data_IF_349936490265
#
_entry.id   IF_349936490265
#
_cell.length_a   1.000
_cell.length_b   1.000
_cell.length_c   1.000
_cell.angle_alpha   90.00
_cell.angle_beta   90.00
_cell.angle_gamma   90.00
#
_symmetry.space_group_name_H-M   'P 1'
#
loop_
_entity.id
_entity.type
_entity.pdbx_description
1 polymer ?
#
# COMPACT_ATOMS: atom_id res chain seq x y z
N UNK A 1 -5.25 -4.23 -14.89
CA UNK A 1 -5.74 -3.29 -13.57
C UNK A 1 -4.95 -1.88 -13.72
N UNK A 2 -5.93 -0.65 -13.73
CA UNK A 2 -4.78 0.61 -13.67
C UNK A 2 -5.24 0.80 -12.10
N UNK A 3 -3.99 1.69 -11.51
CA UNK A 3 -3.85 1.69 -10.43
C UNK A 3 -3.63 2.96 -9.79
N UNK A 4 -4.41 3.59 -8.58
CA UNK A 4 -3.95 5.04 -7.67
C UNK A 4 -3.74 4.91 -6.71
N UNK A 5 -2.81 5.43 -6.04
CA UNK A 5 -2.77 5.52 -4.63
C UNK A 5 -3.73 5.82 -3.76
N UNK A 6 -4.43 6.78 -4.23
CA UNK A 6 -6.01 7.18 -3.57
C UNK A 6 -7.28 6.61 -3.39
N UNK A 7 -7.29 5.27 -3.93
CA UNK A 7 -8.49 4.61 -4.09
C UNK A 7 -8.22 2.94 -4.48
N UNK A 8 -9.41 2.41 -4.80
CA UNK A 8 -9.41 1.38 -5.38
C UNK A 8 -8.73 1.52 -6.75
N UNK A 9 -8.18 0.20 -7.46
CA UNK A 9 -7.47 0.09 -8.52
C UNK A 9 -8.51 -0.06 -9.43
N UNK A 10 -8.95 -0.04 -10.78
CA UNK A 10 -9.98 -0.10 -11.54
C UNK A 10 -9.24 -1.18 -12.69
N UNK A 11 -10.01 -2.18 -13.33
CA UNK A 11 -10.51 -3.49 -13.90
C UNK A 11 -10.18 -2.82 -15.75
N UNK A 12 -9.42 -3.23 -16.46
CA UNK A 12 -9.75 -2.49 -17.66
C UNK A 12 -10.13 -4.16 -18.66
N UNK A 13 -10.80 -4.03 -19.17
CA UNK A 13 -10.84 -5.18 -20.56
C UNK A 13 -9.46 -5.21 -21.45
N UNK A 14 -8.41 -6.08 -21.07
CA UNK A 14 -7.38 -6.31 -21.75
C UNK A 14 -6.50 -5.98 -23.26
N UNK A 15 -8.15 -6.51 -24.11
CA UNK A 15 -7.97 -6.25 -25.43
C UNK A 15 -8.40 -4.80 -26.33
N UNK A 16 -9.78 -4.25 -25.51
CA UNK A 16 -9.76 -2.82 -25.91
C UNK A 16 -9.35 -1.49 -25.03
N UNK A 17 -9.09 -1.98 -24.14
CA UNK A 17 -8.87 -1.22 -22.81
C UNK A 17 -10.16 -0.16 -22.30
N UNK A 18 -11.24 -0.83 -22.33
CA UNK A 18 -12.29 -0.08 -21.72
C UNK A 18 -12.29 0.11 -20.19
N UNK A 19 -12.77 0.50 -19.82
CA UNK A 19 -13.12 0.66 -18.32
C UNK A 19 -13.95 0.01 -17.98
N UNK A 20 -14.08 -1.68 -17.18
CA UNK A 20 -14.69 -2.24 -16.36
C UNK A 20 -15.61 -1.66 -15.23
N UNK A 21 -14.63 -1.12 -14.71
CA UNK A 21 -14.84 -0.79 -12.99
C UNK A 21 -13.96 -0.77 -12.10
N UNK A 22 -14.23 -0.73 -10.92
CA UNK A 22 -13.98 -0.17 -9.61
C UNK A 22 -13.68 -1.99 -9.38
N UNK A 23 -12.50 -2.62 -8.87
CA UNK A 23 -12.14 -3.24 -8.42
C UNK A 23 -11.99 -3.84 -6.90
N UNK A 24 -12.34 -4.61 -6.03
CA UNK A 24 -12.30 -5.16 -4.62
C UNK A 24 -11.16 -6.27 -4.50
N UNK A 25 -10.70 -6.54 -5.74
CA UNK A 25 -9.96 -7.65 -5.83
C UNK A 25 -10.24 -9.20 -5.50
N UNK A 26 -11.29 -9.36 -5.51
CA UNK A 26 -12.37 -10.38 -4.87
C UNK A 26 -12.62 -10.26 -3.28
N UNK A 27 -12.73 -8.95 -3.12
CA UNK A 27 -13.59 -8.96 -1.66
C UNK A 27 -12.11 -8.58 -0.48
N UNK A 28 -11.15 -8.95 -1.07
CA UNK A 28 -9.63 -8.39 -0.56
C UNK A 28 -9.83 -6.69 0.11
N UNK A 29 -10.31 -5.69 -0.80
CA UNK A 29 -10.68 -4.63 -0.50
C UNK A 29 -11.79 -3.95 0.39
N UNK A 30 -11.49 -3.03 0.96
CA UNK A 30 -12.98 -2.63 1.14
C UNK A 30 -13.03 -1.16 -0.37
N UNK A 31 -14.95 -0.74 -0.18
CA UNK A 31 -14.73 -0.06 -0.97
C UNK A 31 -14.56 1.63 -0.92
N UNK A 32 -13.62 2.07 0.35
CA UNK A 32 -12.97 3.19 0.55
C UNK A 32 -11.37 2.86 0.78
N UNK A 33 -10.83 1.24 0.72
CA UNK A 33 -9.46 0.95 0.81
C UNK A 33 -8.67 1.78 0.10
N UNK A 34 -7.45 2.75 -0.05
CA UNK A 34 -6.46 2.83 -1.07
C UNK A 34 -5.63 1.42 -1.89
N UNK A 35 -5.28 1.83 -2.82
CA UNK A 35 -4.35 0.74 -3.13
C UNK A 35 -3.02 1.10 -3.68
N UNK A 36 -1.79 0.88 -3.82
CA UNK A 36 -0.54 1.63 -4.10
C UNK A 36 -0.38 1.00 -5.23
N UNK A 37 0.32 2.00 -6.55
CA UNK A 37 0.29 2.01 -7.54
C UNK A 37 1.69 1.39 -8.32
N UNK A 38 2.34 0.71 -7.06
CA UNK A 38 3.76 -0.07 -7.08
C UNK A 38 3.41 -1.36 -6.95
N UNK A 39 4.03 -2.15 -7.48
CA UNK A 39 3.92 -3.41 -7.24
C UNK A 39 5.28 -4.04 -7.29
N UNK A 40 5.56 -5.85 -6.91
CA UNK A 40 6.91 -6.15 -7.17
C UNK A 40 6.57 -7.52 -7.43
N UNK A 41 7.12 -8.00 -8.22
CA UNK A 41 6.98 -10.00 -8.26
C UNK A 41 8.57 -10.54 -8.27
N UNK A 42 7.86 -11.56 -7.36
CA UNK A 42 9.01 -11.90 -6.53
C UNK A 42 9.16 -13.59 -7.32
N UNK A 43 10.20 -13.81 -8.75
CA UNK A 43 10.16 -14.79 -9.30
C UNK A 43 10.54 -16.51 -8.52
N UNK A 44 11.01 -15.96 -7.47
CA UNK A 44 11.30 -17.18 -6.54
C UNK A 44 10.09 -17.85 -6.18
N UNK A 45 9.27 -16.96 -5.80
CA UNK A 45 8.36 -18.12 -4.74
C UNK A 45 7.05 -17.71 -5.91
N UNK A 46 7.00 -16.63 -6.96
CA UNK A 46 5.71 -16.77 -8.02
C UNK A 46 4.81 -15.92 -7.68
N UNK A 47 5.21 -14.87 -6.69
CA UNK A 47 3.94 -13.95 -6.02
C UNK A 47 3.91 -12.49 -6.12
N UNK A 48 2.88 -11.97 -6.26
CA UNK A 48 3.01 -10.84 -6.75
C UNK A 48 2.80 -9.70 -5.55
N UNK A 49 3.54 -8.60 -4.89
CA UNK A 49 3.15 -8.20 -3.89
C UNK A 49 2.98 -6.69 -4.66
N UNK A 50 1.86 -6.21 -3.31
CA UNK A 50 1.14 -4.82 -3.28
C UNK A 50 0.83 -4.64 -2.15
N UNK A 51 0.81 -3.29 -1.66
CA UNK A 51 0.80 -2.73 -0.67
C UNK A 51 -0.44 -1.49 -0.85
N UNK A 52 -1.25 -1.38 0.68
CA UNK A 52 -2.33 -0.76 0.65
C UNK A 52 -1.66 0.69 1.76
N UNK A 53 -1.92 1.79 1.87
CA UNK A 53 -1.51 3.19 2.42
C UNK A 53 -2.60 4.09 2.70
N UNK A 54 -3.48 3.42 4.69
CA UNK A 54 -4.57 4.07 4.70
C UNK A 54 -3.67 5.15 6.05
N UNK A 55 -3.67 6.74 5.06
CA UNK A 55 -2.79 7.65 5.66
C UNK A 55 -3.64 8.35 6.85
N UNK A 56 -3.58 8.92 7.66
CA UNK A 56 -3.74 9.78 8.47
C UNK A 56 -2.85 10.51 9.25
N UNK A 57 -3.14 11.73 9.91
CA UNK A 57 -2.31 13.24 10.29
C UNK A 57 -1.60 12.20 11.56
N UNK A 58 -2.04 11.30 12.03
CA UNK A 58 -1.37 10.96 13.43
C UNK A 58 -1.23 9.23 13.68
N UNK A 59 -1.63 8.83 13.03
CA UNK A 59 -1.10 6.96 12.66
C UNK A 59 -1.75 6.47 11.79
N UNK A 60 -0.67 6.44 10.35
CA UNK A 60 -1.30 5.88 8.97
C UNK A 60 -1.18 4.33 9.31
N UNK A 61 -1.77 3.20 8.78
CA UNK A 61 -1.96 1.71 8.46
C UNK A 61 -1.40 1.52 7.27
N UNK A 62 0.14 0.93 7.01
CA UNK A 62 0.06 0.13 6.10
C UNK A 62 -0.19 -1.56 5.67
N UNK A 63 -0.59 -1.92 4.69
CA UNK A 63 -1.15 -3.09 4.53
C UNK A 63 -0.23 -3.72 3.14
N UNK A 64 0.79 -4.95 3.74
CA UNK A 64 1.35 -5.65 2.83
C UNK A 64 0.66 -6.81 2.18
N UNK A 65 0.43 -6.93 0.65
CA UNK A 65 -0.57 -8.20 0.08
C UNK A 65 0.47 -8.93 -0.92
N UNK A 66 0.61 -10.40 -0.58
CA UNK A 66 0.85 -11.06 -1.46
C UNK A 66 -0.12 -11.88 -2.08
N UNK A 67 0.11 -11.70 -3.63
CA UNK A 67 -0.54 -12.73 -4.68
C UNK A 67 0.00 -13.91 -5.09
N UNK A 68 -0.33 -14.97 -5.01
CA UNK A 68 -0.45 -16.60 -5.69
C UNK A 68 -0.54 -15.66 -7.96
N UNK A 69 0.16 -16.83 -8.06
CA UNK A 69 0.50 -16.55 -9.87
C UNK A 69 -1.24 -16.96 -10.56
N UNK A 70 -2.22 -17.23 -9.56
CA UNK A 70 -4.13 -17.02 -10.19
C UNK A 70 -4.40 -15.44 -9.28
N UNK A 71 -3.55 -14.84 -8.86
CA UNK A 71 -3.86 -13.81 -8.38
C UNK A 71 -5.23 -13.90 -7.42
N UNK A 72 -4.91 -14.23 -6.56
CA UNK A 72 -5.68 -15.06 -5.20
C UNK A 72 -4.60 -14.56 -3.73
N UNK A 73 -4.95 -13.84 -3.10
CA UNK A 73 -4.53 -13.73 -1.85
C UNK A 73 -3.81 -15.23 -1.29
N UNK A 74 -2.63 -15.29 -0.88
CA UNK A 74 -2.20 -16.15 -0.29
C UNK A 74 -2.43 -16.76 1.05
N UNK A 75 -2.95 -18.28 1.16
CA UNK A 75 -3.57 -18.22 2.04
C UNK A 75 -2.48 -19.25 3.17
N UNK A 76 -1.43 -19.69 2.46
CA UNK A 76 -0.65 -20.64 3.32
C UNK A 76 0.61 -19.45 3.39
N UNK A 77 0.59 -18.91 4.90
CA UNK A 77 2.22 -19.11 5.45
C UNK A 77 3.48 -19.94 5.62
N UNK A 78 4.64 -19.38 5.02
CA UNK A 78 6.02 -20.63 5.18
C UNK A 78 6.40 -19.67 6.15
N UNK A 79 5.08 -19.49 7.55
CA UNK A 79 6.17 -19.05 8.67
C UNK A 79 5.11 -18.85 9.33
N UNK A 80 4.95 -19.31 10.85
CA UNK A 80 4.43 -19.08 12.05
C UNK A 80 4.25 -17.96 12.39
N UNK A 81 2.97 -17.03 12.81
CA UNK A 81 2.65 -16.31 13.69
C UNK A 81 0.34 -16.33 13.85
N UNK A 82 0.50 -16.31 14.73
CA UNK A 82 -1.33 -16.90 14.82
C UNK A 82 -2.27 -15.72 14.64
N UNK A 83 -2.00 -14.57 13.68
CA UNK A 83 -2.89 -13.45 13.80
C UNK A 83 -2.96 -12.85 12.34
N UNK A 84 -2.34 -13.44 11.21
CA UNK A 84 -2.29 -13.30 9.93
C UNK A 84 -3.35 -13.68 9.54
N UNK A 85 -4.54 -13.05 8.60
CA UNK A 85 -5.21 -13.55 7.51
C UNK A 85 -4.37 -13.74 6.08
N UNK A 86 -3.68 -14.78 5.89
CA UNK A 86 -3.29 -15.10 5.17
C UNK A 86 -1.98 -14.45 4.26
N UNK A 87 -1.94 -13.95 3.21
CA UNK A 87 -0.65 -13.39 2.59
C UNK A 87 -0.91 -12.03 2.55
N UNK A 88 -1.79 -11.17 3.78
CA UNK A 88 -1.44 -10.23 4.20
C UNK A 88 -0.93 -9.80 5.57
N UNK A 89 -0.03 -8.50 5.93
CA UNK A 89 0.71 -8.23 6.48
C UNK A 89 0.10 -6.88 6.99
N UNK A 90 -0.29 -6.30 8.31
CA UNK A 90 -0.81 -5.12 8.51
C UNK A 90 0.64 -4.57 10.04
N UNK A 91 0.92 -3.36 9.24
CA UNK A 91 1.76 -2.25 10.31
C UNK A 91 1.56 -1.17 10.61
N UNK A 92 1.42 -0.77 11.74
CA UNK A 92 0.88 0.68 12.07
C UNK A 92 2.01 1.75 11.88
N UNK A 93 2.05 2.93 11.15
CA UNK A 93 3.47 3.67 10.76
C UNK A 93 2.54 5.05 12.04
N UNK A 94 3.47 5.60 12.57
CA UNK A 94 3.20 6.63 13.48
C UNK A 94 3.25 8.26 12.39
N UNK A 95 2.39 8.71 12.70
CA UNK A 95 1.85 10.27 11.85
C UNK A 95 1.33 9.49 10.55
N UNK A 96 1.41 10.61 9.82
CA UNK A 96 1.52 10.64 8.19
C UNK A 96 2.43 9.87 7.44
N UNK A 97 2.27 9.03 6.74
CA UNK A 97 3.25 7.89 6.04
C UNK A 97 3.00 8.23 4.54
N UNK A 98 3.54 9.14 4.17
CA UNK A 98 3.41 9.36 2.17
C UNK A 98 4.42 8.24 2.32
N UNK A 99 3.76 7.39 1.91
CA UNK A 99 4.43 6.54 0.92
C UNK A 99 3.95 6.08 -0.88
N UNK A 100 4.94 6.37 -1.53
CA UNK A 100 5.17 5.97 -2.75
C UNK A 100 5.22 4.78 -3.69
N UNK A 101 6.43 3.92 -3.12
CA UNK A 101 6.89 2.80 -3.70
C UNK A 101 7.72 2.24 -2.29
N UNK A 102 7.90 0.92 -3.00
CA UNK A 102 8.81 -0.21 -1.75
C UNK A 102 9.89 -1.52 -2.51
N UNK A 103 10.69 -1.84 -1.94
CA UNK A 103 11.51 -3.25 -2.57
C UNK A 103 10.83 -4.14 -1.81
N UNK A 104 11.46 -5.01 -2.31
CA UNK A 104 11.23 -6.65 -1.59
C UNK A 104 12.56 -7.33 -1.69
N UNK A 105 13.01 -7.91 -0.31
CA UNK A 105 14.23 -9.55 -0.06
C UNK A 105 13.20 -10.26 -0.22
N UNK A 106 14.04 -11.33 -0.28
CA UNK A 106 13.59 -12.74 -0.04
C UNK A 106 12.54 -12.81 1.97
N UNK A 107 12.69 -11.70 2.61
CA UNK A 107 12.15 -12.22 4.04
C UNK A 107 11.38 -10.71 3.66
N UNK A 108 11.52 -9.75 3.41
CA UNK A 108 11.42 -8.00 3.95
C UNK A 108 10.43 -7.61 2.85
N UNK A 109 9.71 -6.55 3.10
CA UNK A 109 9.03 -5.72 2.01
C UNK A 109 9.84 -4.59 2.79
N UNK A 110 10.31 -3.65 2.15
CA UNK A 110 11.11 -2.37 2.41
C UNK A 110 10.31 -1.11 2.29
N UNK A 111 9.87 0.07 3.35
CA UNK A 111 9.45 0.95 3.05
C UNK A 111 10.18 2.08 3.51
N UNK A 112 10.14 3.08 2.90
CA UNK A 112 10.68 4.71 3.31
C UNK A 112 9.54 5.62 3.74
N UNK A 113 9.54 5.78 5.02
CA UNK A 113 8.86 7.01 5.48
C UNK A 113 9.93 8.68 5.20
N UNK A 114 9.33 9.66 4.36
CA UNK A 114 9.90 10.45 4.46
C UNK A 114 9.32 11.48 6.00
N UNK A 115 9.87 12.63 6.49
CA UNK A 115 9.40 12.92 7.81
C UNK A 115 8.75 14.28 7.66
N UNK A 116 7.29 13.85 6.88
CA UNK A 116 6.33 14.76 6.45
C UNK A 116 5.46 14.84 7.13
N UNK A 117 4.45 16.01 7.51
CA UNK A 117 3.46 16.43 8.29
C UNK A 117 2.51 16.97 6.94
N UNK A 118 1.23 16.87 7.91
CA UNK A 118 0.42 18.11 7.08
C UNK A 118 -0.07 19.11 8.23
N UNK A 119 -0.41 20.08 7.10
CA UNK A 119 -1.03 21.77 8.26
C UNK A 119 -2.61 21.56 7.36
N UNK A 120 -3.16 20.82 8.22
CA UNK A 120 -4.96 21.53 7.54
C UNK A 120 -5.26 22.76 7.47
N UNK A 121 -4.98 23.54 8.45
CA UNK A 121 -5.34 24.77 8.37
C UNK A 121 -4.52 25.42 6.35
N UNK A 122 -3.64 25.28 6.92
CA UNK A 122 -2.63 25.70 5.03
C UNK A 122 -3.55 25.40 4.07
N UNK A 123 -4.19 24.03 4.06
CA UNK A 123 -5.05 23.37 2.92
C UNK A 123 -6.47 24.12 2.77
N UNK A 124 -6.98 24.35 4.22
CA UNK A 124 -8.37 24.93 4.20
C UNK A 124 -8.14 26.53 3.21
N UNK A 125 -7.14 27.13 3.67
CA UNK A 125 -6.53 28.71 3.15
C UNK A 125 -6.39 28.77 1.61
N UNK A 126 -5.91 27.42 1.32
CA UNK A 126 -5.29 27.37 0.36
C UNK A 126 -5.99 26.59 -1.23
N UNK A 127 -7.03 25.73 -0.39
CA UNK A 127 -7.46 24.89 -1.23
C UNK A 127 -6.78 23.53 -2.46
N UNK A 128 -5.70 23.44 -1.42
CA UNK A 128 -4.11 23.17 -2.60
C UNK A 128 -3.63 22.01 -1.53
N UNK A 129 -3.89 20.74 -1.96
CA UNK A 129 -3.18 19.69 -1.35
C UNK A 129 -1.28 19.75 -0.90
N UNK A 130 -0.66 20.09 -2.39
CA UNK A 130 0.73 19.98 -1.98
C UNK A 130 0.89 21.12 -0.96
N UNK A 131 0.46 22.34 -0.91
CA UNK A 131 0.52 23.21 0.17
C UNK A 131 0.53 22.57 1.40
N UNK A 132 -0.20 21.80 1.44
CA UNK A 132 -0.74 21.55 3.15
C UNK A 132 0.96 20.24 3.76
N UNK A 133 1.62 19.45 2.42
CA UNK A 133 2.81 19.13 3.18
C UNK A 133 3.69 19.80 3.48
N UNK A 134 3.83 19.58 4.81
CA UNK A 134 5.55 20.23 5.17
C UNK A 134 6.03 19.13 5.59
N UNK A 135 7.74 19.47 5.31
CA UNK A 135 8.99 18.31 5.59
C UNK A 135 9.37 18.75 7.06
N UNK A 136 9.32 17.89 8.13
CA UNK A 136 9.67 17.90 9.19
C UNK A 136 11.66 17.76 9.75
N UNK A 137 12.02 18.35 10.31
CA UNK A 137 13.46 18.54 10.63
C UNK A 137 13.98 17.04 11.54
N UNK A 138 13.40 15.81 10.82
CA UNK A 138 13.63 14.34 11.45
C UNK A 138 14.45 13.55 10.20
N UNK A 139 14.71 12.27 10.58
CA UNK A 139 15.14 11.61 9.73
C UNK A 139 13.86 10.60 8.95
N UNK A 140 14.18 10.33 7.48
CA UNK A 140 13.66 9.67 7.40
C UNK A 140 13.49 8.31 8.15
N UNK A 141 12.41 7.55 8.27
CA UNK A 141 12.51 5.80 8.55
C UNK A 141 11.92 4.94 7.66
N UNK A 142 13.05 4.00 7.66
CA UNK A 142 13.01 2.62 7.08
C UNK A 142 12.25 1.65 7.86
N UNK A 143 11.25 1.23 7.18
CA UNK A 143 10.37 0.07 7.73
C UNK A 143 10.62 -1.19 6.92
N UNK A 144 11.11 -2.27 8.13
CA UNK A 144 11.00 -3.71 7.46
C UNK A 144 10.20 -4.44 7.80
N UNK A 145 9.02 -4.60 6.61
CA UNK A 145 7.75 -5.31 7.22
C UNK A 145 7.99 -7.28 6.63
N UNK A 146 8.10 -7.87 7.80
CA UNK A 146 7.87 -9.22 7.46
C UNK A 146 7.37 -9.77 6.44
N UNK A 147 7.66 -10.93 5.35
CA UNK A 147 6.88 -10.91 4.50
C UNK A 147 5.94 -12.52 4.85
N UNK A 148 4.80 -13.00 4.10
CA UNK A 148 4.41 -14.19 4.29
C UNK A 148 4.56 -15.62 3.66
#
# INVERSE_FOLDING_TARGET
LTLWEGGLPYKLDSLALSTEGRSQLGGVLKEKDPFGAKAAYDANTDRMLFYSNKQDASSSVLTLYEFNSKFRLVSDGYGMVSDNEGGKVEVKMPGLALISDFAVTENYAIFVQPPVATNGMQFLMSKDPAKSCVLESKSAVLHLVNRV
#
